data_IF_581121653430
#
_entry.id   IF_581121653430
#
_cell.length_a   1.000
_cell.length_b   1.000
_cell.length_c   1.000
_cell.angle_alpha   90.00
_cell.angle_beta   90.00
_cell.angle_gamma   90.00
#
_symmetry.space_group_name_H-M   'P 1'
#
loop_
_entity.id
_entity.type
_entity.pdbx_description
1 polymer ?
#
# COMPACT_ATOMS: atom_id res chain seq x y z
N UNK A 1 7.57 -15.06 5.50
CA UNK A 1 7.07 -14.15 4.04
C UNK A 1 5.70 -14.76 3.11
N UNK A 2 6.09 -15.83 2.52
CA UNK A 2 4.28 -16.48 1.96
C UNK A 2 3.29 -16.01 2.39
N UNK A 3 3.34 -15.93 3.53
CA UNK A 3 1.39 -15.44 4.05
C UNK A 3 1.12 -14.18 4.15
N UNK A 4 2.00 -13.33 4.35
CA UNK A 4 1.77 -11.79 4.50
C UNK A 4 2.00 -11.23 2.91
N UNK A 5 2.66 -11.90 2.35
CA UNK A 5 2.69 -11.64 0.74
C UNK A 5 1.50 -12.23 -0.04
N UNK A 6 0.62 -13.49 0.40
CA UNK A 6 -0.81 -13.64 0.22
C UNK A 6 -1.60 -12.39 0.71
N UNK A 7 -1.52 -12.06 1.72
CA UNK A 7 -2.74 -11.13 1.96
C UNK A 7 -2.09 -9.78 1.16
N UNK A 8 -0.96 -9.51 1.01
CA UNK A 8 -0.83 -8.36 0.18
C UNK A 8 -1.20 -8.19 -1.47
N UNK A 9 -1.12 -9.46 -1.84
CA UNK A 9 -1.60 -9.96 -3.02
C UNK A 9 -3.17 -9.95 -2.92
N UNK A 10 -3.71 -10.53 -2.10
CA UNK A 10 -5.37 -10.10 -1.74
C UNK A 10 -5.80 -8.93 -1.61
N UNK A 11 -5.11 -7.99 -0.79
CA UNK A 11 -5.50 -6.54 -0.49
C UNK A 11 -5.55 -5.55 -1.85
N UNK A 12 -4.80 -6.09 -2.94
CA UNK A 12 -4.27 -5.30 -4.13
C UNK A 12 -5.60 -5.90 -5.01
N UNK A 13 -5.84 -6.94 -5.48
CA UNK A 13 -6.73 -7.74 -5.50
C UNK A 13 -8.18 -7.46 -5.23
N UNK A 14 -8.46 -7.39 -4.11
CA UNK A 14 -9.79 -6.52 -3.42
C UNK A 14 -10.26 -5.31 -4.12
N UNK A 15 -8.75 -4.43 -4.53
CA UNK A 15 -9.29 -2.65 -4.80
C UNK A 15 -8.85 -2.90 -6.45
N UNK A 16 -8.47 -4.42 -7.06
CA UNK A 16 -8.52 -4.17 -8.27
C UNK A 16 -9.59 -3.42 -9.25
N UNK A 17 -9.39 -2.76 -10.21
CA UNK A 17 -10.10 -1.87 -10.81
C UNK A 17 -11.42 -1.48 -10.69
N UNK A 18 -10.66 -0.46 -8.84
CA UNK A 18 -11.28 0.60 -8.41
C UNK A 18 -10.57 1.56 -9.08
N UNK A 19 -11.81 2.73 -9.14
CA UNK A 19 -10.77 3.95 -9.91
C UNK A 19 -10.48 5.11 -8.53
N UNK A 20 -8.93 4.98 -8.16
CA UNK A 20 -8.42 5.75 -6.71
C UNK A 20 -8.40 7.50 -7.35
N UNK A 21 -9.09 7.62 -8.54
CA UNK A 21 -9.38 9.31 -8.57
C UNK A 21 -10.65 9.51 -8.91
N UNK A 22 -11.47 8.01 -8.58
CA UNK A 22 -13.15 8.87 -8.00
C UNK A 22 -13.48 9.75 -7.31
N UNK A 23 -14.66 10.58 -7.23
CA UNK A 23 -14.88 10.98 -5.89
C UNK A 23 -14.91 10.32 -4.67
N UNK A 24 -15.70 9.29 -4.69
CA UNK A 24 -15.78 8.27 -4.14
C UNK A 24 -14.62 7.10 -3.55
N UNK A 25 -13.84 7.22 -4.01
CA UNK A 25 -12.99 6.45 -3.85
C UNK A 25 -12.43 6.10 -2.67
N UNK A 26 -12.69 6.30 -1.57
CA UNK A 26 -12.05 6.38 -0.19
C UNK A 26 -13.35 5.82 0.39
N UNK A 27 -14.30 5.65 -0.48
CA UNK A 27 -15.69 4.89 -0.08
C UNK A 27 -15.60 3.43 -0.41
N UNK A 28 -14.61 3.28 -1.52
CA UNK A 28 -14.80 1.66 -1.98
C UNK A 28 -13.83 1.00 -2.13
N UNK A 29 -12.30 1.61 -2.23
CA UNK A 29 -11.24 1.02 -1.39
C UNK A 29 -11.35 1.01 0.25
N UNK A 30 -10.77 0.18 0.53
CA UNK A 30 -10.52 -0.42 1.95
C UNK A 30 -9.47 -1.18 2.03
N UNK A 31 -8.60 -1.18 3.14
CA UNK A 31 -7.73 -2.24 3.68
C UNK A 31 -8.63 -3.67 4.12
N UNK A 32 -8.03 -4.46 3.75
CA UNK A 32 -8.46 -5.92 4.38
C UNK A 32 -8.29 -6.12 6.16
N UNK A 33 -9.07 -6.18 6.75
CA UNK A 33 -8.91 -6.06 8.35
C UNK A 33 -7.73 -7.19 8.84
N UNK A 34 -7.91 -8.62 7.85
CA UNK A 34 -6.78 -9.00 7.98
C UNK A 34 -5.80 -9.07 8.03
N UNK A 35 -5.23 -8.69 6.73
CA UNK A 35 -3.50 -8.27 6.44
C UNK A 35 -3.63 -6.49 8.02
N UNK A 36 -4.62 -5.74 7.82
CA UNK A 36 -3.96 -4.20 8.88
C UNK A 36 -3.90 -5.18 10.25
N UNK A 37 -4.51 -6.18 10.67
CA UNK A 37 -4.28 -6.75 12.15
C UNK A 37 -3.15 -7.72 12.10
N UNK A 38 -2.65 -7.99 10.70
CA UNK A 38 -1.38 -8.93 10.74
C UNK A 38 -0.26 -8.04 10.73
N UNK A 39 -0.20 -7.11 10.01
CA UNK A 39 0.81 -5.66 10.04
C UNK A 39 0.69 -5.29 11.57
N UNK A 40 -0.52 -5.30 11.77
CA UNK A 40 -0.70 -4.36 13.49
C UNK A 40 0.49 -5.43 14.60
N UNK A 41 -0.21 -6.77 14.39
CA UNK A 41 0.90 -7.70 15.02
C UNK A 41 1.97 -8.52 14.80
N UNK A 42 3.23 -7.56 13.96
CA UNK A 42 4.53 -7.77 13.72
C UNK A 42 4.85 -7.41 14.55
N UNK A 43 4.82 -8.35 15.72
CA UNK A 43 6.00 -8.28 16.96
C UNK A 43 6.99 -9.06 16.91
N UNK A 44 8.05 -8.97 16.82
CA UNK A 44 9.63 -8.90 16.44
C UNK A 44 10.17 -9.28 15.29
N UNK A 45 9.59 -8.62 13.95
CA UNK A 45 9.78 -8.36 12.59
C UNK A 45 11.47 -7.67 12.91
N UNK A 46 12.68 -8.19 12.68
CA UNK A 46 13.86 -6.52 12.16
C UNK A 46 13.50 -5.91 11.10
N UNK A 47 14.11 -4.60 11.19
CA UNK A 47 13.57 -3.61 10.50
C UNK A 47 13.97 -4.23 8.95
N UNK A 48 14.68 -4.82 8.57
CA UNK A 48 15.06 -5.79 7.48
C UNK A 48 14.19 -6.17 6.78
N UNK A 49 13.26 -7.19 7.43
CA UNK A 49 11.82 -8.31 7.32
C UNK A 49 11.06 -6.97 6.77
N UNK A 50 10.91 -6.20 7.55
CA UNK A 50 9.49 -5.10 7.27
C UNK A 50 10.04 -4.03 5.64
N UNK A 51 11.34 -3.84 5.92
CA UNK A 51 12.17 -3.47 4.41
C UNK A 51 11.82 -4.62 3.46
N UNK A 52 11.35 -5.49 3.32
CA UNK A 52 11.40 -6.78 2.42
C UNK A 52 10.34 -6.38 2.24
N UNK A 53 8.93 -6.44 3.13
CA UNK A 53 7.73 -6.68 2.50
C UNK A 53 7.37 -5.27 1.92
N UNK A 54 7.79 -4.14 2.61
CA UNK A 54 7.69 -2.60 2.03
C UNK A 54 8.31 -2.56 0.94
N UNK A 55 9.30 -3.60 0.24
CA UNK A 55 9.77 -3.64 -1.44
C UNK A 55 8.71 -4.60 -2.10
N UNK A 56 8.26 -5.59 -1.55
CA UNK A 56 7.44 -6.20 -2.13
C UNK A 56 5.63 -5.53 -2.61
N UNK A 57 5.43 -4.85 -1.82
CA UNK A 57 3.85 -4.46 -1.76
C UNK A 57 4.34 -3.00 -2.67
N UNK A 58 5.41 -2.71 -2.47
CA UNK A 58 5.72 -1.79 -3.57
C UNK A 58 5.48 -1.74 -4.93
N UNK A 59 6.79 -3.09 -5.49
CA UNK A 59 6.42 -4.01 -6.54
C UNK A 59 5.06 -4.48 -7.31
N UNK A 60 4.34 -4.77 -6.40
CA UNK A 60 3.02 -5.39 -6.65
C UNK A 60 2.17 -4.01 -6.92
N UNK A 61 1.88 -2.89 -5.65
CA UNK A 61 1.59 -1.97 -6.83
C UNK A 61 1.68 -0.93 -7.96
N UNK A 62 2.97 -1.02 -8.19
CA UNK A 62 3.61 -0.68 -9.08
C UNK A 62 3.64 -1.87 -10.42
N UNK A 63 3.21 -3.11 -10.29
CA UNK A 63 2.75 -3.64 -10.98
C UNK A 63 0.94 -3.51 -11.77
N UNK A 64 0.06 -3.50 -10.29
CA UNK A 64 -0.97 -3.51 -10.80
C UNK A 64 -1.72 -1.92 -11.23
N UNK A 65 -0.74 -0.90 -11.35
CA UNK A 65 -1.09 0.51 -11.97
C UNK A 65 -0.32 0.19 -13.58
N UNK A 66 0.98 -0.48 -13.63
CA UNK A 66 0.99 -0.42 -15.20
C UNK A 66 -0.20 -1.73 -15.59
N UNK A 67 -0.99 -2.53 -14.84
CA UNK A 67 -1.39 -3.67 -15.86
C UNK A 67 -3.23 -2.46 -16.57
N UNK A 68 -3.17 -1.81 -15.36
CA UNK A 68 -4.61 -1.31 -16.36
C UNK A 68 -4.15 -0.19 -17.22
N UNK A 69 -2.64 0.40 -16.87
CA UNK A 69 -2.97 1.75 -18.24
C UNK A 69 -1.38 1.55 -18.74
N UNK A 70 -0.70 0.58 -19.42
CA UNK A 70 0.51 0.17 -20.33
C UNK A 70 1.47 1.48 -20.73
N UNK A 71 0.59 2.29 -20.74
CA UNK A 71 1.72 3.82 -21.02
C UNK A 71 1.80 4.14 -19.92
N UNK A 72 2.11 4.21 -18.25
CA UNK A 72 2.17 4.08 -17.12
C UNK A 72 3.89 3.44 -16.77
N UNK A 73 4.86 4.46 -16.69
CA UNK A 73 6.05 3.79 -16.59
C UNK A 73 6.45 4.37 -14.99
N UNK A 74 6.69 4.33 -13.97
CA UNK A 74 7.23 4.76 -12.54
C UNK A 74 8.88 4.62 -12.67
N UNK A 75 9.32 6.08 -12.81
CA UNK A 75 11.01 6.15 -12.69
C UNK A 75 11.68 5.76 -11.25
N UNK A 76 13.05 5.79 -11.05
CA UNK A 76 13.07 5.31 -9.58
C UNK A 76 13.21 6.37 -8.64
N UNK A 77 12.98 7.65 -8.87
CA UNK A 77 12.39 8.58 -8.04
C UNK A 77 10.90 8.50 -7.34
N UNK A 78 10.24 7.51 -8.99
CA UNK A 78 8.74 7.86 -8.13
C UNK A 78 8.88 6.57 -7.07
N UNK A 79 9.44 5.42 -7.60
CA UNK A 79 9.69 3.98 -7.01
C UNK A 79 10.06 4.43 -5.13
N UNK A 80 10.99 5.64 -5.17
CA UNK A 80 11.49 5.78 -3.82
C UNK A 80 10.75 6.73 -3.08
N UNK A 81 9.75 7.63 -3.72
CA UNK A 81 8.19 8.37 -3.09
C UNK A 81 7.65 7.08 -2.38
N UNK A 82 7.20 6.02 -3.61
CA UNK A 82 5.99 5.28 -2.91
C UNK A 82 6.50 4.41 -1.83
N UNK A 83 8.10 3.75 -1.76
CA UNK A 83 8.82 3.24 -0.64
C UNK A 83 8.35 4.19 0.61
N UNK A 84 8.65 5.23 0.46
CA UNK A 84 8.61 6.54 1.43
C UNK A 84 7.28 6.16 2.44
N UNK A 85 6.10 6.45 1.27
CA UNK A 85 4.38 6.28 1.44
C UNK A 85 4.41 4.89 2.18
N UNK A 86 4.89 3.83 1.49
CA UNK A 86 4.56 2.43 2.40
C UNK A 86 4.98 2.72 3.72
N UNK A 87 6.31 2.72 3.75
CA UNK A 87 7.49 3.13 5.03
C UNK A 87 6.66 3.93 5.96
N UNK A 88 5.87 4.47 6.18
CA UNK A 88 5.20 5.69 6.97
C UNK A 88 4.12 5.46 7.33
N UNK A 89 3.38 4.17 6.11
CA UNK A 89 2.06 3.29 6.38
C UNK A 89 2.46 2.18 7.31
N UNK A 90 2.96 1.51 7.47
CA UNK A 90 3.25 0.13 7.94
C UNK A 90 3.91 0.91 9.65
N UNK A 91 5.12 1.60 9.45
CA UNK A 91 5.14 2.43 11.12
C UNK A 91 4.23 3.17 11.45
N UNK A 92 3.05 3.58 11.09
CA UNK A 92 1.63 4.30 11.99
C UNK A 92 1.24 3.27 12.08
N UNK A 93 0.97 1.55 11.21
CA UNK A 93 -0.04 0.77 11.65
C UNK A 93 0.27 -0.06 12.98
N UNK A 94 2.10 -0.11 13.22
CA UNK A 94 2.82 -0.96 13.85
C UNK A 94 3.17 0.08 15.22
N UNK A 95 3.55 1.25 15.06
CA UNK A 95 3.97 1.71 16.22
C UNK A 95 2.75 2.34 16.84
N UNK A 96 2.27 3.44 15.65
CA UNK A 96 1.34 4.79 16.36
C UNK A 96 -0.26 4.52 16.43
N UNK A 97 -0.24 3.04 16.19
CA UNK A 97 -1.28 2.49 16.13
C UNK A 97 -3.47 3.43 15.75
N UNK A 98 -3.19 4.35 14.81
CA UNK A 98 -3.97 4.86 14.45
C UNK A 98 -5.03 4.04 14.02
N UNK A 99 -6.00 4.71 14.05
CA UNK A 99 -7.29 3.88 13.68
C UNK A 99 -7.12 3.84 11.84
N UNK A 100 -7.45 2.41 11.35
CA UNK A 100 -7.62 2.04 10.01
C UNK A 100 -8.68 3.10 9.32
N UNK A 101 -9.86 3.79 9.50
CA UNK A 101 -10.05 4.13 8.79
C UNK A 101 -9.51 5.30 8.50
N UNK A 102 -9.15 6.22 9.52
CA UNK A 102 -8.14 7.75 9.30
C UNK A 102 -7.01 7.18 8.35
N UNK A 103 -6.06 5.64 8.51
CA UNK A 103 -5.35 5.57 7.60
C UNK A 103 -5.19 4.89 5.78
N UNK A 104 -6.40 4.03 6.47
CA UNK A 104 -6.60 4.06 4.26
C UNK A 104 -7.30 5.59 3.93
N UNK A 105 -8.04 6.39 4.33
CA UNK A 105 -8.29 7.59 3.43
C UNK A 105 -7.31 8.09 3.24
N UNK A 106 -5.86 8.24 4.47
CA UNK A 106 -4.79 9.40 4.16
C UNK A 106 -4.00 8.45 3.14
N UNK A 107 -4.07 7.00 3.31
CA UNK A 107 -3.20 6.43 1.96
C UNK A 107 -3.53 6.52 0.87
N UNK A 108 -4.97 6.58 0.71
CA UNK A 108 -5.21 6.32 -0.86
C UNK A 108 -5.36 8.15 -1.28
N UNK A 109 -5.26 8.87 -0.50
CA UNK A 109 -4.75 10.23 -0.80
C UNK A 109 -3.72 10.07 -1.11
N UNK A 110 -2.33 9.64 -0.18
CA UNK A 110 -1.15 9.59 -0.54
C UNK A 110 -0.63 9.15 -2.14
N UNK A 111 -1.40 8.10 -2.35
CA UNK A 111 -0.94 7.22 -3.48
C UNK A 111 -1.92 8.17 -4.84
N UNK A 112 -2.49 8.80 -4.61
CA UNK A 112 -3.57 9.60 -5.40
C UNK A 112 -2.43 11.04 -5.99
N UNK A 113 -1.63 11.53 -4.77
CA UNK A 113 -0.97 12.74 -5.24
C UNK A 113 0.31 11.98 -5.73
N UNK A 114 0.45 10.74 -5.21
CA UNK A 114 1.59 10.07 -5.73
C UNK A 114 1.58 9.85 -7.03
N UNK A 115 0.52 8.86 -8.14
CA UNK A 115 0.44 8.71 -9.20
C UNK A 115 0.42 10.02 -9.88
N UNK A 116 -0.48 11.61 -9.22
CA UNK A 116 -0.28 12.65 -10.06
C UNK A 116 1.19 13.44 -10.67
N UNK A 117 2.23 13.32 -9.53
CA UNK A 117 3.03 13.59 -9.48
C UNK A 117 4.01 12.66 -10.43
N UNK A 118 4.24 11.76 -10.69
CA UNK A 118 4.65 10.64 -11.15
C UNK A 118 4.81 11.30 -12.91
#
# INVERSE_FOLDING_TARGET
MNKLENQIDLQIESNRNKNLFHKDATKTMHFAQTLFDEIRNLKGLTENEVNVLIEYTCEKVVEEFCRVNQYYSFGEDDKKRLKDIYRDLYFDIIQKKIPMNLLSERHYQNLKSWVEES
#
